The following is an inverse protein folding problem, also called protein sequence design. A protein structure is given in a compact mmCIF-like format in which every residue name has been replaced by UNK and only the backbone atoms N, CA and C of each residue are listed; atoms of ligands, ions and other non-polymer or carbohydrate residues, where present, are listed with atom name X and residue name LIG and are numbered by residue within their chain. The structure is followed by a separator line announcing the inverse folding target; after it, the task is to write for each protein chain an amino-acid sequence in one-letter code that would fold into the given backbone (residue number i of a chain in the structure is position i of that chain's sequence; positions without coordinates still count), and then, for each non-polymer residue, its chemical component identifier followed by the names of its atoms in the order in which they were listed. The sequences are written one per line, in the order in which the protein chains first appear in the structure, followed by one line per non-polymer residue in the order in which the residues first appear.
data_IF_400250008899
#
_entry.id   IF_400250008899
#
_cell.length_a   1.000
_cell.length_b   1.000
_cell.length_c   1.000
_cell.angle_alpha   90.00
_cell.angle_beta   90.00
_cell.angle_gamma   90.00
#
_symmetry.space_group_name_H-M   'P 1'
#
loop_
_entity.id
_entity.type
_entity.pdbx_description
1 polymer ?
#
# COMPACT_ATOMS: atom_id res chain seq x y z
N UNK A 1 -58.37 -31.26 7.92
CA UNK A 1 -58.17 -29.91 9.13
C UNK A 1 -56.31 -30.37 9.73
N UNK A 2 -55.92 -29.58 10.05
CA UNK A 2 -54.76 -29.33 10.70
C UNK A 2 -53.52 -30.50 11.03
N UNK A 3 -52.36 -29.97 11.00
CA UNK A 3 -51.51 -28.96 10.35
C UNK A 3 -50.02 -29.48 10.50
N UNK A 4 -49.64 -28.89 9.70
CA UNK A 4 -48.09 -29.94 9.15
C UNK A 4 -47.02 -28.75 9.74
N UNK A 5 -46.77 -29.05 11.10
CA UNK A 5 -45.90 -28.78 12.02
C UNK A 5 -44.61 -28.38 10.99
N UNK A 6 -44.20 -27.60 10.86
CA UNK A 6 -42.84 -27.09 10.12
C UNK A 6 -41.86 -26.58 11.17
N UNK A 7 -40.78 -27.57 11.50
CA UNK A 7 -39.80 -27.29 12.35
C UNK A 7 -38.82 -26.13 11.16
N UNK A 8 -39.19 -25.25 11.62
CA UNK A 8 -38.02 -24.10 11.15
C UNK A 8 -37.05 -23.75 12.30
N UNK A 9 -35.63 -24.74 11.94
CA UNK A 9 -34.30 -24.17 12.58
C UNK A 9 -34.36 -23.48 12.41
N UNK A 10 -34.62 -22.06 12.63
CA UNK A 10 -34.20 -20.90 13.19
C UNK A 10 -32.29 -20.75 13.66
N UNK A 11 -31.42 -20.86 12.82
CA UNK A 11 -30.25 -21.18 13.20
C UNK A 11 -29.97 -19.51 13.26
N UNK A 12 -29.90 -19.29 14.31
CA UNK A 12 -29.45 -17.95 15.10
C UNK A 12 -27.85 -18.11 15.07
N UNK A 13 -27.37 -17.56 13.70
CA UNK A 13 -25.69 -17.97 13.88
C UNK A 13 -25.59 -16.18 14.49
N UNK A 14 -25.47 -16.03 15.61
CA UNK A 14 -25.19 -15.46 16.43
C UNK A 14 -23.26 -15.23 16.31
N UNK A 15 -23.16 -14.61 15.65
CA UNK A 15 -21.66 -14.01 15.00
C UNK A 15 -21.93 -13.17 15.90
N UNK A 16 -21.01 -13.26 17.37
CA UNK A 16 -20.88 -12.60 18.47
C UNK A 16 -19.49 -11.78 17.91
N UNK A 17 -19.16 -10.93 17.18
CA UNK A 17 -18.31 -10.42 17.51
C UNK A 17 -18.05 -9.33 18.59
N UNK A 18 -17.03 -10.14 19.39
CA UNK A 18 -16.04 -9.44 20.34
C UNK A 18 -16.00 -8.11 20.22
N UNK A 19 -16.89 -7.21 20.44
CA UNK A 19 -16.29 -5.45 20.40
C UNK A 19 -15.23 -5.32 21.25
N UNK A 20 -14.03 -5.26 20.52
CA UNK A 20 -12.60 -5.16 21.05
C UNK A 20 -12.82 -3.94 22.33
N UNK A 21 -12.70 -4.49 23.50
CA UNK A 21 -13.17 -2.90 24.45
C UNK A 21 -11.85 -1.92 24.33
N UNK A 22 -11.62 -1.16 23.65
CA UNK A 22 -11.22 -0.20 23.36
C UNK A 22 -10.83 0.32 22.02
N UNK A 23 -11.52 -0.45 20.95
CA UNK A 23 -11.03 -0.28 19.60
C UNK A 23 -12.08 0.49 18.69
N UNK A 24 -11.76 1.92 17.63
CA UNK A 24 -12.56 3.05 17.51
C UNK A 24 -13.42 2.21 16.36
N UNK A 25 -14.78 2.24 15.91
CA UNK A 25 -15.21 1.94 14.30
C UNK A 25 -14.58 2.12 13.45
N UNK A 26 -13.58 3.54 13.51
CA UNK A 26 -13.11 4.09 12.32
C UNK A 26 -11.37 2.84 12.33
N UNK A 27 -10.59 2.62 13.62
CA UNK A 27 -9.78 1.78 13.39
C UNK A 27 -10.51 0.13 13.17
N UNK A 28 -11.19 -0.31 13.05
CA UNK A 28 -11.67 -1.42 12.73
C UNK A 28 -12.61 -1.23 11.13
N UNK A 29 -12.50 -0.45 10.79
CA UNK A 29 -12.47 0.21 9.60
C UNK A 29 -11.36 -0.09 8.78
N UNK A 30 -10.42 0.49 9.78
CA UNK A 30 -9.23 1.39 8.54
C UNK A 30 -8.39 -0.26 8.70
N UNK A 31 -8.75 -1.10 9.64
CA UNK A 31 -7.98 -2.81 9.48
C UNK A 31 -8.86 -2.97 8.36
N UNK A 32 -10.04 -3.26 8.41
CA UNK A 32 -10.84 -3.19 7.31
C UNK A 32 -10.37 -2.74 5.70
N UNK A 33 -9.74 -2.04 5.81
CA UNK A 33 -8.87 -1.74 4.28
C UNK A 33 -8.20 -2.48 3.97
N UNK A 34 -7.04 -2.96 4.94
CA UNK A 34 -6.17 -3.97 5.04
C UNK A 34 -6.45 -4.90 4.56
N UNK A 35 -7.28 -5.39 5.34
CA UNK A 35 -7.81 -6.84 5.02
C UNK A 35 -8.22 -7.39 3.73
N UNK A 36 -9.13 -6.15 3.11
CA UNK A 36 -9.46 -6.34 1.94
C UNK A 36 -8.46 -6.27 1.08
N UNK A 37 -7.59 -5.24 1.21
CA UNK A 37 -6.21 -5.89 -0.32
C UNK A 37 -5.27 -7.01 0.41
N UNK A 38 -5.11 -7.45 1.36
CA UNK A 38 -4.22 -8.52 1.71
C UNK A 38 -4.83 -9.99 1.77
N UNK A 39 -5.92 -9.73 2.12
CA UNK A 39 -6.61 -11.04 2.56
C UNK A 39 -5.70 -11.74 3.68
N UNK A 40 -6.32 -12.43 4.46
CA UNK A 40 -5.76 -13.53 5.79
C UNK A 40 -6.19 -12.62 7.25
N UNK A 41 -5.35 -12.82 7.77
CA UNK A 41 -5.55 -12.30 9.10
C UNK A 41 -4.71 -11.29 9.93
N UNK A 42 -5.36 -10.08 10.80
CA UNK A 42 -4.83 -8.99 11.42
C UNK A 42 -5.17 -9.21 12.55
N UNK A 43 -4.10 -9.51 13.47
CA UNK A 43 -4.00 -8.84 14.87
C UNK A 43 -4.01 -7.89 15.52
N UNK A 44 -4.20 -6.82 16.10
CA UNK A 44 -4.28 -5.58 16.39
C UNK A 44 -4.14 -5.25 18.04
N UNK A 45 -3.07 -4.26 17.60
CA UNK A 45 -2.33 -4.10 19.52
C UNK A 45 -2.36 -2.30 19.48
N UNK A 46 -2.96 -1.35 20.35
CA UNK A 46 -2.57 -0.04 20.65
C UNK A 46 -1.96 0.38 21.73
N UNK A 47 -1.00 0.72 21.63
CA UNK A 47 -0.39 1.18 22.90
C UNK A 47 0.91 2.62 22.83
N UNK A 48 1.67 2.68 23.78
CA UNK A 48 2.32 3.78 23.87
C UNK A 48 3.58 3.28 24.36
N UNK A 49 5.09 4.03 23.89
CA UNK A 49 6.24 4.11 24.97
C UNK A 49 6.80 5.10 24.98
N UNK A 50 7.36 5.71 26.02
CA UNK A 50 8.05 6.73 26.46
C UNK A 50 9.47 6.77 26.66
N UNK A 51 9.91 7.54 25.58
CA UNK A 51 11.28 7.16 26.10
C UNK A 51 12.58 8.96 25.53
N UNK A 52 13.43 9.20 26.68
CA UNK A 52 13.62 10.57 26.80
C UNK A 52 12.79 11.73 26.29
N UNK A 53 12.29 11.98 27.24
CA UNK A 53 10.62 13.03 27.08
C UNK A 53 9.63 13.11 25.40
N UNK A 54 9.82 11.96 24.68
CA UNK A 54 9.42 11.33 23.71
C UNK A 54 8.57 10.59 23.88
N UNK A 55 7.03 10.75 23.52
CA UNK A 55 5.95 9.39 23.74
C UNK A 55 5.43 9.25 22.28
N UNK A 56 6.01 7.87 22.17
CA UNK A 56 5.58 6.88 20.81
C UNK A 56 3.95 6.90 21.08
N UNK A 57 2.48 6.82 20.24
CA UNK A 57 1.58 6.62 20.71
C UNK A 57 1.43 5.55 19.09
N UNK A 58 0.95 4.62 19.07
CA UNK A 58 1.33 3.36 18.20
C UNK A 58 -0.06 2.59 18.17
N UNK A 59 -0.35 1.90 16.94
CA UNK A 59 -1.04 0.62 16.23
C UNK A 59 -0.36 0.18 15.79
N UNK A 60 -0.39 -1.27 16.11
CA UNK A 60 0.22 -2.35 15.37
C UNK A 60 -0.59 -3.15 14.99
N UNK A 61 -0.38 -3.50 13.53
CA UNK A 61 -0.94 -4.25 12.51
C UNK A 61 0.03 -5.60 12.65
N UNK A 62 -0.59 -6.41 13.02
CA UNK A 62 0.14 -8.22 12.96
C UNK A 62 -0.42 -9.05 11.91
N UNK A 63 0.09 -8.91 10.61
CA UNK A 63 -0.56 -9.85 9.26
C UNK A 63 -0.02 -11.39 9.46
N UNK A 64 -0.89 -12.20 9.21
CA UNK A 64 -0.77 -13.84 8.95
C UNK A 64 -1.84 -13.97 7.86
N UNK A 65 -1.07 -15.04 7.45
CA UNK A 65 -2.29 -16.34 6.54
C UNK A 65 -2.54 -15.62 5.23
N UNK A 66 -2.13 -14.15 4.71
CA UNK A 66 -2.00 -13.32 3.69
C UNK A 66 -1.44 -14.26 2.42
N UNK A 67 -2.04 -14.61 1.29
CA UNK A 67 -1.50 -15.22 0.24
C UNK A 67 -0.45 -14.60 -0.82
N UNK A 68 -1.18 -13.16 -0.60
CA UNK A 68 -0.44 -11.90 -0.87
C UNK A 68 1.28 -11.40 -0.85
N UNK A 69 0.97 -11.78 0.92
CA UNK A 69 2.26 -11.78 1.58
C UNK A 69 3.17 -12.94 0.95
N UNK A 70 2.74 -13.59 1.51
CA UNK A 70 3.43 -15.35 1.14
C UNK A 70 4.17 -15.17 -0.16
N UNK A 71 3.16 -14.66 -0.99
CA UNK A 71 4.07 -15.25 -2.38
C UNK A 71 4.65 -14.13 -2.50
N UNK A 72 4.94 -12.80 -1.87
CA UNK A 72 5.92 -11.51 -2.40
C UNK A 72 7.08 -12.03 -1.08
N UNK A 73 7.25 -13.00 -0.13
CA UNK A 73 8.19 -13.62 0.96
C UNK A 73 9.30 -12.89 0.65
N UNK A 74 9.75 -12.23 -0.25
CA UNK A 74 11.55 -11.89 -0.33
C UNK A 74 11.83 -9.98 -0.63
N UNK A 75 10.53 -9.93 -0.48
CA UNK A 75 10.00 -8.11 -0.60
C UNK A 75 8.86 -7.56 -0.47
N UNK A 76 8.99 -7.61 1.06
CA UNK A 76 7.76 -7.24 2.10
C UNK A 76 7.86 -5.67 2.64
N UNK A 77 9.10 -4.89 2.34
CA UNK A 77 9.04 -3.69 2.73
C UNK A 77 7.84 -3.04 1.97
N UNK A 78 8.00 -2.83 0.81
CA UNK A 78 7.01 -2.18 0.17
C UNK A 78 5.25 -2.42 0.68
N UNK A 79 5.13 -3.63 0.85
CA UNK A 79 3.94 -4.25 1.60
C UNK A 79 3.36 -3.61 2.98
N UNK A 80 4.66 -4.06 3.63
CA UNK A 80 4.41 -3.06 5.06
C UNK A 80 4.15 -1.49 5.03
N UNK A 81 4.62 -0.92 4.00
CA UNK A 81 4.28 0.64 4.17
C UNK A 81 3.12 0.61 3.11
N UNK A 82 2.81 -0.24 2.87
CA UNK A 82 0.90 -0.52 1.84
C UNK A 82 0.54 -0.43 3.38
N UNK A 83 0.34 -1.69 3.72
CA UNK A 83 -0.02 -1.95 4.84
C UNK A 83 -0.45 -0.44 6.21
N UNK A 84 0.70 0.14 6.69
CA UNK A 84 0.59 1.15 7.43
C UNK A 84 -0.58 2.33 6.84
N UNK A 85 0.00 2.52 5.26
CA UNK A 85 -0.62 3.42 4.24
C UNK A 85 -2.00 3.49 4.28
N UNK A 86 -2.84 2.27 4.13
CA UNK A 86 -4.29 1.48 3.95
C UNK A 86 -5.23 2.26 5.56
N UNK A 87 -4.06 1.41 6.13
CA UNK A 87 -4.83 1.79 7.91
C UNK A 87 -4.92 3.51 8.02
N UNK A 88 -3.75 3.58 8.27
CA UNK A 88 -3.86 5.29 8.55
C UNK A 88 -4.44 6.36 7.68
N UNK A 89 -4.32 6.10 6.51
CA UNK A 89 -5.00 7.54 5.48
C UNK A 89 -6.47 6.83 5.76
N UNK A 90 -7.08 5.80 6.49
CA UNK A 90 -8.61 5.63 6.47
C UNK A 90 -8.86 5.94 8.05
N UNK A 91 -8.23 6.79 8.69
CA UNK A 91 -8.51 6.76 10.41
C UNK A 91 -9.33 7.86 10.15
N UNK A 92 -9.43 8.95 9.26
CA UNK A 92 -9.72 10.23 8.97
C UNK A 92 -9.59 11.58 9.92
N UNK A 93 -10.24 11.72 11.17
CA UNK A 93 -9.75 12.37 12.22
C UNK A 93 -8.86 12.09 13.13
N UNK A 94 -8.98 10.48 13.31
CA UNK A 94 -8.50 9.67 14.34
C UNK A 94 -6.72 9.46 14.08
N UNK A 95 -6.42 9.92 13.02
CA UNK A 95 -4.59 9.99 12.89
C UNK A 95 -4.35 10.47 13.67
N UNK A 96 -4.46 11.85 14.12
CA UNK A 96 -3.68 12.74 15.27
C UNK A 96 -3.51 11.21 16.32
N UNK A 97 -4.34 10.21 16.33
CA UNK A 97 -4.07 9.97 17.97
C UNK A 97 -2.56 8.74 17.44
N UNK A 98 -2.20 8.90 16.97
CA UNK A 98 -1.05 8.20 16.33
C UNK A 98 0.20 9.14 15.76
N UNK A 99 1.64 9.14 16.65
CA UNK A 99 2.35 9.54 15.58
C UNK A 99 3.06 8.33 14.79
N UNK A 100 2.84 6.75 15.58
CA UNK A 100 3.38 5.25 14.79
C UNK A 100 2.48 4.14 14.34
N UNK A 101 2.76 3.93 13.08
CA UNK A 101 2.30 2.75 12.28
C UNK A 101 3.35 1.82 12.65
N UNK A 102 3.15 0.71 13.32
CA UNK A 102 3.72 -0.62 13.57
C UNK A 102 3.25 -1.84 12.55
N UNK A 103 4.24 -2.42 12.03
CA UNK A 103 3.60 -3.27 10.79
C UNK A 103 4.29 -4.69 11.29
N UNK A 104 3.64 -5.73 11.76
CA UNK A 104 4.37 -7.06 11.24
C UNK A 104 3.74 -7.98 10.64
N UNK A 105 4.61 -8.79 10.02
CA UNK A 105 4.06 -9.67 8.76
C UNK A 105 4.96 -11.27 9.51
N UNK A 106 3.75 -12.18 9.41
CA UNK A 106 3.84 -13.41 9.64
C UNK A 106 3.75 -14.53 8.40
N UNK A 107 4.73 -14.90 8.03
CA UNK A 107 4.73 -15.66 6.73
C UNK A 107 4.72 -17.38 7.33
N UNK A 108 4.00 -17.83 6.30
CA UNK A 108 3.65 -19.70 6.44
C UNK A 108 5.03 -20.39 6.68
N UNK A 109 6.08 -19.53 6.02
CA UNK A 109 7.13 -20.19 6.89
C UNK A 109 8.07 -20.68 7.47
N UNK A 110 7.11 -19.74 8.43
CA UNK A 110 7.80 -19.15 10.11
C UNK A 110 8.61 -17.89 10.00
N UNK A 111 8.79 -17.26 8.96
CA UNK A 111 9.30 -16.12 8.99
C UNK A 111 8.60 -14.85 9.59
N UNK A 112 9.16 -14.40 10.52
CA UNK A 112 8.49 -12.58 10.71
C UNK A 112 9.72 -11.47 10.60
N UNK A 113 8.36 -10.76 9.91
CA UNK A 113 9.25 -9.48 9.91
C UNK A 113 8.40 -8.10 10.73
N UNK A 114 9.51 -7.16 11.28
CA UNK A 114 8.50 -6.17 11.93
C UNK A 114 9.06 -4.82 11.26
N UNK A 115 7.98 -3.73 11.24
CA UNK A 115 8.20 -2.53 10.61
C UNK A 115 7.64 -1.40 11.34
N UNK A 116 7.96 -0.20 10.79
CA UNK A 116 7.67 0.90 11.86
C UNK A 116 7.44 2.23 11.02
N UNK A 117 6.26 2.72 10.83
CA UNK A 117 6.40 3.92 10.02
C UNK A 117 5.79 5.09 10.86
N UNK A 118 6.50 6.23 10.88
CA UNK A 118 5.99 7.20 11.58
C UNK A 118 5.08 8.39 10.65
N UNK A 119 4.02 8.72 11.77
CA UNK A 119 2.99 9.63 11.04
C UNK A 119 3.41 10.89 9.77
N UNK A 120 4.42 11.44 9.67
CA UNK A 120 5.35 12.18 9.32
C UNK A 120 5.88 11.19 7.88
N UNK A 121 5.91 10.22 7.82
CA UNK A 121 6.67 9.47 6.44
C UNK A 121 5.39 9.01 5.81
N UNK A 122 4.19 8.61 6.77
CA UNK A 122 2.95 8.13 5.60
C UNK A 122 2.44 9.51 5.08
N UNK A 123 2.36 10.56 6.21
CA UNK A 123 2.22 12.11 5.49
C UNK A 123 2.58 12.23 4.10
N UNK A 124 3.60 12.27 3.80
CA UNK A 124 4.36 12.16 2.74
C UNK A 124 4.41 11.27 1.18
N UNK A 125 3.62 10.19 1.60
CA UNK A 125 3.07 9.00 0.75
C UNK A 125 1.84 9.65 0.21
N UNK A 126 0.78 10.01 1.58
CA UNK A 126 -0.51 10.55 1.27
C UNK A 126 -0.31 11.60 0.07
N UNK A 127 0.57 12.84 0.68
CA UNK A 127 0.87 13.97 -0.61
C UNK A 127 1.56 13.68 -1.68
N UNK A 128 2.18 12.46 -1.90
CA UNK A 128 3.05 12.19 -3.12
C UNK A 128 1.86 11.06 -4.13
N UNK A 129 0.58 10.40 -2.99
CA UNK A 129 -0.70 9.67 -3.96
C UNK A 129 -1.42 10.45 -5.07
N UNK A 130 -1.63 12.23 -5.47
CA UNK A 130 -2.39 12.68 -6.16
C UNK A 130 -1.25 12.37 -7.79
N UNK A 131 0.33 12.63 -7.48
CA UNK A 131 1.26 12.74 -8.47
C UNK A 131 1.73 11.22 -9.31
N UNK A 132 1.05 10.02 -8.21
CA UNK A 132 1.33 8.48 -8.51
C UNK A 132 0.03 8.38 -9.39
N UNK A 133 -1.15 8.42 -9.01
CA UNK A 133 -2.44 9.31 -9.42
C UNK A 133 -2.67 9.38 -10.82
N UNK A 134 -1.92 10.85 -10.99
CA UNK A 134 -1.44 11.42 -12.22
C UNK A 134 -0.52 10.69 -13.38
N UNK A 135 0.58 9.74 -13.07
CA UNK A 135 1.49 9.50 -13.46
C UNK A 135 0.49 8.21 -14.41
N UNK A 136 -0.15 7.50 -13.14
CA UNK A 136 -0.74 6.00 -13.49
C UNK A 136 -1.97 6.33 -15.38
N UNK A 137 -2.48 7.67 -14.76
CA UNK A 137 -3.70 8.33 -16.06
C UNK A 137 -2.69 8.52 -16.70
N UNK A 138 -1.85 9.29 -16.99
CA UNK A 138 -0.76 9.75 -17.92
C UNK A 138 -0.36 8.18 -19.20
N UNK A 139 -0.20 7.38 -18.60
CA UNK A 139 0.45 6.28 -18.79
C UNK A 139 -0.52 5.58 -19.46
N UNK A 140 -1.80 5.52 -18.79
CA UNK A 140 -3.21 4.77 -19.08
C UNK A 140 -3.49 5.84 -20.55
N UNK A 141 -3.67 7.02 -20.72
CA UNK A 141 -3.87 7.79 -21.86
C UNK A 141 -3.02 8.33 -22.77
N UNK A 142 -1.92 7.41 -22.86
CA UNK A 142 -0.50 7.83 -23.88
C UNK A 142 -0.18 9.24 -23.55
N UNK A 143 -0.15 9.79 -22.61
CA UNK A 143 0.48 11.21 -22.33
C UNK A 143 2.04 11.43 -22.19
N UNK A 144 2.55 10.81 -23.11
CA UNK A 144 3.84 10.40 -22.89
C UNK A 144 5.33 12.18 -22.69
N UNK A 145 4.50 13.26 -23.23
CA UNK A 145 4.54 14.83 -23.02
C UNK A 145 4.88 15.47 -21.96
N UNK A 146 3.94 14.73 -21.23
CA UNK A 146 3.14 15.41 -20.54
C UNK A 146 4.11 14.35 -18.77
N UNK A 147 4.55 13.34 -19.49
CA UNK A 147 4.73 12.51 -18.42
C UNK A 147 6.19 12.75 -18.07
N UNK A 148 6.80 13.25 -19.11
CA UNK A 148 8.66 13.99 -19.17
C UNK A 148 8.72 15.14 -18.65
N UNK A 149 7.50 15.79 -18.36
CA UNK A 149 7.46 17.12 -17.42
C UNK A 149 7.23 16.83 -15.85
N UNK A 150 7.55 15.77 -15.72
CA UNK A 150 6.97 14.88 -14.13
C UNK A 150 8.40 14.62 -13.46
N UNK A 151 9.24 13.97 -14.41
CA UNK A 151 10.81 14.07 -14.45
C UNK A 151 11.65 14.82 -13.49
N UNK A 152 12.75 14.92 -13.03
CA UNK A 152 13.03 15.61 -12.38
C UNK A 152 14.53 16.41 -13.73
N UNK A 153 14.42 17.57 -13.78
CA UNK A 153 15.37 18.56 -14.62
C UNK A 153 16.82 17.48 -14.78
N UNK A 154 17.41 16.90 -13.66
CA UNK A 154 18.95 16.76 -13.82
C UNK A 154 18.91 15.26 -14.77
N UNK A 155 17.31 14.38 -14.95
CA UNK A 155 17.35 13.24 -15.81
C UNK A 155 17.24 13.60 -17.26
N UNK A 156 18.40 13.26 -17.82
CA UNK A 156 18.44 13.54 -19.66
C UNK A 156 17.52 12.07 -20.22
N UNK A 157 16.18 12.58 -20.27
CA UNK A 157 14.99 11.73 -21.04
C UNK A 157 14.29 12.42 -22.20
N UNK A 158 14.38 11.75 -23.70
CA UNK A 158 13.92 12.02 -24.52
C UNK A 158 12.34 11.22 -24.46
N UNK A 159 11.55 12.06 -25.18
CA UNK A 159 9.87 11.47 -25.35
C UNK A 159 10.01 10.63 -26.10
N UNK A 160 11.16 10.07 -27.05
CA UNK A 160 11.17 8.88 -28.28
C UNK A 160 11.45 7.72 -26.76
N UNK A 161 11.76 8.02 -25.84
CA UNK A 161 12.50 7.26 -25.29
C UNK A 161 11.62 6.03 -24.15
N UNK A 162 10.55 7.70 -23.48
CA UNK A 162 9.22 6.99 -22.86
C UNK A 162 8.27 6.35 -24.17
N UNK A 163 8.11 7.06 -25.27
CA UNK A 163 7.12 6.67 -26.21
C UNK A 163 7.80 4.96 -26.48
N UNK A 164 8.83 4.44 -26.92
CA UNK A 164 9.40 3.08 -27.03
C UNK A 164 9.31 2.16 -26.22
N UNK A 165 9.81 2.91 -25.00
CA UNK A 165 9.44 2.06 -23.96
C UNK A 165 8.07 1.69 -23.93
N UNK A 166 6.96 2.40 -23.68
CA UNK A 166 5.85 2.18 -23.31
C UNK A 166 4.66 1.24 -24.48
N UNK A 167 5.22 1.57 -25.80
CA UNK A 167 4.81 0.55 -26.97
C UNK A 167 5.48 -0.60 -26.67
N UNK A 168 6.76 -0.56 -26.71
CA UNK A 168 7.20 -1.94 -26.13
C UNK A 168 6.51 -3.07 -25.59
N UNK A 169 6.29 -2.47 -24.14
CA UNK A 169 5.27 -3.21 -23.13
C UNK A 169 4.14 -3.39 -23.56
N UNK A 170 3.28 -2.45 -24.09
CA UNK A 170 1.84 -2.41 -24.91
C UNK A 170 2.52 -3.43 -26.25
N UNK A 171 3.19 -3.65 -27.39
CA UNK A 171 3.15 -4.29 -27.50
C UNK A 171 3.05 -6.44 -27.43
N UNK A 172 4.14 -6.53 -26.20
CA UNK A 172 4.33 -7.56 -25.75
C UNK A 172 3.35 -8.20 -24.76
N UNK A 173 2.57 -6.65 -23.92
CA UNK A 173 1.76 -7.05 -22.37
C UNK A 173 0.39 -6.65 -22.98
N UNK A 174 0.11 -6.02 -24.05
CA UNK A 174 -1.27 -5.43 -24.46
C UNK A 174 -1.67 -4.33 -23.36
N UNK A 175 -2.43 -3.60 -23.31
CA UNK A 175 -3.11 -1.99 -23.19
C UNK A 175 -2.85 -2.10 -21.69
N UNK A 176 -2.95 -1.63 -21.05
CA UNK A 176 -2.91 -1.05 -19.35
C UNK A 176 -4.48 -1.04 -19.32
N UNK A 177 -4.93 -2.10 -18.23
CA UNK A 177 -6.89 -1.79 -17.89
C UNK A 177 -6.60 -0.81 -16.63
N UNK A 178 -5.56 -1.05 -15.35
CA UNK A 178 -5.65 -0.74 -14.32
C UNK A 178 -4.36 -0.43 -13.56
N UNK A 179 -3.80 0.52 -12.93
CA UNK A 179 -3.04 0.53 -12.14
C UNK A 179 -2.97 0.64 -10.72
N UNK A 180 -2.54 -0.30 -9.68
CA UNK A 180 -2.86 -0.42 -8.89
C UNK A 180 -1.63 -0.32 -8.00
N UNK A 181 -1.38 1.07 -6.93
CA UNK A 181 -0.78 0.89 -5.76
C UNK A 181 -0.24 -0.35 -4.76
N UNK A 182 0.93 -0.16 -4.84
CA UNK A 182 1.02 -1.73 -3.84
C UNK A 182 2.28 -1.36 -2.76
N UNK A 183 2.17 -0.16 -2.20
CA UNK A 183 3.37 0.26 -1.35
C UNK A 183 4.39 0.80 -1.55
N UNK A 184 5.34 1.21 -1.15
CA UNK A 184 6.27 2.15 -1.12
C UNK A 184 7.93 1.02 -0.30
N UNK A 185 9.09 1.77 -0.11
CA UNK A 185 10.10 2.02 0.36
C UNK A 185 10.53 3.58 0.93
N UNK A 186 11.30 3.67 1.46
CA UNK A 186 12.01 4.53 1.87
C UNK A 186 13.50 4.75 1.97
N UNK A 187 14.08 4.99 0.83
CA UNK A 187 15.62 4.50 0.52
C UNK A 187 16.52 5.59 0.73
N UNK A 188 18.01 5.42 1.51
CA UNK A 188 19.18 6.15 1.07
C UNK A 188 19.77 5.59 -0.31
N UNK A 189 20.44 6.10 -1.65
CA UNK A 189 20.74 5.73 -3.15
C UNK A 189 22.43 6.39 -2.92
N UNK A 190 23.10 6.29 -3.34
CA UNK A 190 24.48 6.23 -3.81
C UNK A 190 24.32 7.81 -4.76
N UNK A 191 23.52 7.68 -5.69
CA UNK A 191 22.94 8.33 -6.77
C UNK A 191 22.24 9.85 -6.67
N UNK A 192 21.15 9.11 -6.15
CA UNK A 192 19.84 10.18 -5.79
C UNK A 192 19.32 11.08 -4.39
N UNK A 193 20.57 10.15 -3.73
CA UNK A 193 20.58 10.31 -1.84
C UNK A 193 18.93 9.77 -1.40
N UNK A 194 18.44 10.32 -0.89
CA UNK A 194 16.90 9.85 0.02
C UNK A 194 16.32 9.82 -1.08
N UNK A 195 15.20 8.55 -1.37
CA UNK A 195 14.15 8.28 -2.49
C UNK A 195 13.27 7.85 -1.72
N UNK A 196 12.14 7.73 -2.25
CA UNK A 196 10.50 6.96 -2.23
C UNK A 196 10.73 6.10 -3.35
N UNK A 197 10.80 4.71 -3.12
CA UNK A 197 10.40 4.03 -4.64
C UNK A 197 9.00 3.67 -3.96
N UNK A 198 8.24 4.03 -5.29
CA UNK A 198 6.78 3.54 -4.99
C UNK A 198 6.37 2.39 -5.97
N UNK A 199 5.59 1.03 -5.47
CA UNK A 199 5.91 0.01 -6.38
C UNK A 199 4.06 0.38 -6.74
N UNK A 200 3.88 0.02 -8.20
CA UNK A 200 2.82 -0.06 -8.93
C UNK A 200 2.50 -1.49 -9.32
N UNK A 201 1.21 -1.79 -9.32
CA UNK A 201 1.00 -3.32 -10.41
C UNK A 201 0.32 -2.55 -11.79
N UNK A 202 0.81 -2.64 -12.89
CA UNK A 202 -0.27 -2.73 -14.09
C UNK A 202 -0.90 -3.79 -14.61
N UNK A 203 -1.90 -3.63 -14.36
CA UNK A 203 -2.97 -4.98 -14.66
C UNK A 203 -2.89 -4.99 -16.04
N UNK A 204 -2.41 -5.26 -17.56
CA UNK A 204 -2.67 -5.74 -18.75
C UNK A 204 -3.18 -6.69 -19.18
N UNK A 205 -3.54 -6.36 -20.27
CA UNK A 205 -4.50 -7.50 -21.01
C UNK A 205 -3.90 -9.27 -20.99
N UNK A 206 -2.48 -9.45 -20.65
CA UNK A 206 -1.87 -10.67 -21.04
C UNK A 206 -1.42 -10.96 -19.69
N UNK A 207 -0.89 -9.92 -18.67
CA UNK A 207 -0.01 -9.84 -17.56
C UNK A 207 -0.58 -8.30 -16.09
N UNK A 208 -0.20 -9.11 -15.37
CA UNK A 208 0.26 -7.84 -14.30
C UNK A 208 1.59 -8.08 -14.23
N UNK A 209 1.95 -6.65 -14.16
CA UNK A 209 3.55 -5.82 -14.36
C UNK A 209 4.04 -5.07 -13.37
N UNK A 210 5.28 -5.61 -12.57
CA UNK A 210 5.36 -4.76 -11.65
C UNK A 210 5.76 -3.27 -11.84
N UNK A 211 5.95 -1.83 -11.64
CA UNK A 211 6.27 -1.10 -12.00
C UNK A 211 7.05 -0.42 -11.26
N UNK A 212 8.41 0.49 -10.86
CA UNK A 212 8.70 1.11 -9.82
C UNK A 212 8.77 2.30 -10.62
N UNK A 213 8.10 3.15 -9.82
CA UNK A 213 8.28 4.31 -9.75
C UNK A 213 9.32 5.61 -8.43
N UNK A 214 10.32 6.10 -8.71
CA UNK A 214 11.43 6.24 -8.20
C UNK A 214 11.41 7.88 -7.99
N UNK A 215 10.88 8.76 -6.66
CA UNK A 215 10.91 9.54 -6.26
C UNK A 215 12.34 10.50 -5.17
N UNK A 216 12.56 11.57 -5.73
CA UNK A 216 13.26 12.47 -4.83
C UNK A 216 12.53 12.62 -3.60
N UNK A 217 13.13 12.52 -2.51
CA UNK A 217 12.20 12.88 -1.18
C UNK A 217 12.01 14.00 -0.78
N UNK A 218 12.89 14.97 -1.36
CA UNK A 218 12.70 16.39 -1.06
C UNK A 218 11.86 17.24 -1.88
N UNK A 219 12.15 17.04 -2.96
CA UNK A 219 11.21 18.07 -4.11
C UNK A 219 9.90 17.12 -5.08
N UNK A 220 9.80 15.46 -4.48
CA UNK A 220 9.28 14.23 -5.01
C UNK A 220 9.05 14.41 -6.82
N UNK A 221 10.13 15.32 -7.49
CA UNK A 221 10.20 15.02 -8.77
C UNK A 221 10.70 13.71 -9.33
N UNK A 222 10.17 12.77 -10.33
CA UNK A 222 10.00 11.57 -10.87
C UNK A 222 11.42 11.61 -10.99
N UNK A 223 12.72 10.03 -10.72
CA UNK A 223 13.51 10.36 -11.32
C UNK A 223 14.15 8.96 -11.93
N UNK A 224 13.34 7.80 -11.68
CA UNK A 224 13.00 6.41 -13.04
C UNK A 224 11.33 5.45 -12.93
N UNK A 225 11.11 5.07 -13.67
CA UNK A 225 10.56 4.26 -13.83
C UNK A 225 11.18 3.07 -14.08
N UNK A 226 11.03 2.13 -12.95
CA UNK A 226 11.50 0.67 -13.54
C UNK A 226 10.21 -0.69 -13.80
N UNK A 227 10.86 -2.06 -14.26
CA UNK A 227 9.80 -2.94 -14.45
C UNK A 227 10.47 -4.22 -13.90
N UNK A 228 9.75 -5.13 -13.54
CA UNK A 228 10.20 -6.13 -12.74
C UNK A 228 9.26 -7.14 -12.96
#
# INVERSE_FOLDING_TARGET
MNKILSFLILTLIVTSCKKDIGVSDKEVNSVQQVLNFYDGECLRHKGFETKNVETITYFELEMSKSPLLNKNAGNLNPHAGNIAYLFHSSLEDEKSNYNQVRVKINLENGTSSEYSYSDKEIAKIEKLMPKINQISELLENKKYEILLGIFDKTIELEISDLTELFNNLENEYGIIKQSQFQGFDLLDTNNFGQVIKVNIVQVREKIALKMVLTFKRNNRNLIAIEFE
#
